data_IF_066669140171
#
_entry.id   IF_066669140171
#
_cell.length_a   1.000
_cell.length_b   1.000
_cell.length_c   1.000
_cell.angle_alpha   90.00
_cell.angle_beta   90.00
_cell.angle_gamma   90.00
#
_symmetry.space_group_name_H-M   'P 1'
#
loop_
_entity.id
_entity.type
_entity.pdbx_description
1 polymer ?
#
# COMPACT_ATOMS: atom_id res chain seq x y z
N UNK A 1 -24.77 13.14 -21.93
CA UNK A 1 -23.58 12.77 -20.82
C UNK A 1 -24.18 14.29 -19.90
N UNK A 2 -24.38 13.81 -18.59
CA UNK A 2 -24.46 15.08 -18.15
C UNK A 2 -22.88 15.16 -17.11
N UNK A 3 -22.33 16.25 -17.09
CA UNK A 3 -21.01 16.06 -16.86
C UNK A 3 -20.83 16.34 -15.35
N UNK A 4 -21.69 17.38 -15.09
CA UNK A 4 -21.88 17.73 -13.44
C UNK A 4 -22.49 16.93 -12.55
N UNK A 5 -22.76 15.70 -13.27
CA UNK A 5 -23.12 14.54 -12.35
C UNK A 5 -21.95 13.55 -11.79
N UNK A 6 -20.98 13.74 -12.84
CA UNK A 6 -19.94 12.54 -13.53
C UNK A 6 -18.67 13.19 -12.73
N UNK A 7 -18.57 14.80 -12.26
CA UNK A 7 -17.38 15.68 -11.57
C UNK A 7 -17.82 16.87 -11.52
N UNK A 8 -17.79 17.49 -10.09
CA UNK A 8 -17.37 18.74 -9.34
C UNK A 8 -16.56 19.61 -10.18
N UNK A 9 -15.51 19.43 -10.43
CA UNK A 9 -14.66 19.81 -11.53
C UNK A 9 -14.71 20.51 -12.38
N UNK A 10 -14.49 22.15 -12.77
CA UNK A 10 -15.05 22.27 -14.08
C UNK A 10 -14.21 22.03 -15.31
N UNK A 11 -12.88 21.88 -14.45
CA UNK A 11 -11.71 21.60 -16.00
C UNK A 11 -11.71 19.81 -16.35
N UNK A 12 -12.39 19.37 -15.26
CA UNK A 12 -12.63 18.14 -15.51
C UNK A 12 -13.94 17.79 -16.21
N UNK A 13 -15.01 18.39 -15.97
CA UNK A 13 -16.08 18.67 -16.42
C UNK A 13 -15.59 18.95 -18.22
N UNK A 14 -15.04 19.75 -18.43
CA UNK A 14 -14.70 20.20 -20.07
C UNK A 14 -13.85 18.86 -20.72
N UNK A 15 -12.92 18.38 -20.02
CA UNK A 15 -12.16 17.32 -20.43
C UNK A 15 -13.09 16.43 -20.88
N UNK A 16 -14.29 15.71 -19.83
CA UNK A 16 -14.99 15.09 -20.40
C UNK A 16 -16.31 15.00 -21.70
N UNK A 17 -16.26 16.33 -22.02
CA UNK A 17 -17.39 17.00 -23.04
C UNK A 17 -16.15 16.71 -24.87
N UNK A 18 -15.08 17.12 -23.92
CA UNK A 18 -13.75 16.96 -25.19
C UNK A 18 -13.61 15.77 -25.83
N UNK A 19 -13.41 14.67 -24.09
CA UNK A 19 -13.37 13.20 -24.93
C UNK A 19 -14.99 12.56 -25.42
N UNK A 20 -15.36 13.37 -24.77
CA UNK A 20 -16.84 12.58 -25.53
C UNK A 20 -16.94 13.31 -27.35
N UNK A 21 -16.78 14.06 -27.42
CA UNK A 21 -16.56 14.40 -28.71
C UNK A 21 -15.78 13.69 -29.86
N UNK A 22 -14.38 13.52 -29.36
CA UNK A 22 -13.56 12.99 -29.95
C UNK A 22 -13.59 11.22 -30.31
N UNK A 23 -15.10 10.51 -29.17
CA UNK A 23 -15.54 9.40 -29.12
C UNK A 23 -14.45 8.42 -28.40
N UNK A 24 -13.69 9.05 -27.57
CA UNK A 24 -12.59 8.37 -26.56
C UNK A 24 -13.68 8.21 -25.02
N UNK A 25 -13.46 7.06 -24.55
CA UNK A 25 -14.16 6.06 -23.34
C UNK A 25 -13.61 6.69 -22.41
N UNK A 26 -14.51 6.90 -21.37
CA UNK A 26 -13.84 7.19 -19.70
C UNK A 26 -13.90 5.96 -18.92
N UNK A 27 -14.10 6.86 -17.44
CA UNK A 27 -13.82 5.19 -16.61
C UNK A 27 -15.66 5.36 -16.16
N UNK A 28 -16.10 6.29 -16.41
CA UNK A 28 -18.29 6.44 -16.28
C UNK A 28 -18.33 5.89 -17.19
N UNK A 29 -17.49 6.44 -18.36
CA UNK A 29 -18.75 5.39 -19.70
C UNK A 29 -18.09 3.68 -19.54
N UNK A 30 -17.43 3.59 -19.17
CA UNK A 30 -16.75 1.71 -19.02
C UNK A 30 -17.69 1.35 -17.64
N UNK A 31 -17.92 2.36 -16.75
CA UNK A 31 -19.09 1.79 -15.42
C UNK A 31 -20.48 1.98 -16.05
N UNK A 32 -20.99 2.58 -16.59
CA UNK A 32 -22.40 2.77 -16.62
C UNK A 32 -22.30 1.41 -17.40
N UNK A 33 -21.28 1.42 -18.18
CA UNK A 33 -21.39 -0.67 -19.75
C UNK A 33 -21.21 -1.53 -18.16
N UNK A 34 -20.76 -1.60 -16.81
CA UNK A 34 -20.62 -2.25 -16.17
C UNK A 34 -21.97 -2.50 -15.14
N UNK A 35 -22.96 -1.73 -15.32
CA UNK A 35 -24.12 -1.54 -14.96
C UNK A 35 -25.29 -2.50 -15.00
N UNK A 36 -26.17 -3.17 -14.91
CA UNK A 36 -26.14 -3.40 -12.82
C UNK A 36 -24.83 -4.82 -13.01
N UNK A 37 -24.19 -4.06 -11.87
CA UNK A 37 -23.02 -5.24 -11.62
C UNK A 37 -23.23 -6.36 -10.81
N UNK A 38 -22.43 -7.50 -10.59
CA UNK A 38 -23.01 -8.68 -10.25
C UNK A 38 -23.31 -8.15 -9.04
N UNK A 39 -24.54 -8.82 -8.18
CA UNK A 39 -25.12 -8.70 -6.86
C UNK A 39 -24.07 -9.33 -5.93
N UNK A 40 -23.75 -10.74 -6.12
CA UNK A 40 -23.19 -11.86 -5.50
C UNK A 40 -21.65 -11.17 -5.15
N UNK A 41 -20.61 -10.55 -6.17
CA UNK A 41 -19.41 -9.80 -6.17
C UNK A 41 -19.52 -8.66 -5.33
N UNK A 42 -20.53 -7.95 -5.51
CA UNK A 42 -21.34 -6.69 -4.48
C UNK A 42 -21.32 -6.91 -2.70
N UNK A 43 -21.97 -8.11 -3.23
CA UNK A 43 -22.07 -8.32 -1.04
C UNK A 43 -20.95 -9.44 -1.20
N UNK A 44 -20.21 -9.95 -2.07
CA UNK A 44 -18.74 -10.74 -1.24
C UNK A 44 -18.84 -12.02 -1.42
N UNK A 45 -20.38 -12.44 -1.86
CA UNK A 45 -20.61 -13.82 -1.14
C UNK A 45 -20.57 -14.85 -2.55
N UNK A 46 -19.57 -14.45 -3.39
CA UNK A 46 -19.45 -15.60 -4.42
C UNK A 46 -17.29 -15.83 -4.50
N UNK A 47 -17.21 -16.84 -4.07
CA UNK A 47 -15.77 -17.72 -4.06
C UNK A 47 -15.33 -18.37 -5.31
N UNK A 48 -13.85 -17.80 -5.56
CA UNK A 48 -12.97 -18.36 -6.60
C UNK A 48 -11.84 -18.68 -6.45
N UNK A 49 -11.93 -19.28 -5.04
CA UNK A 49 -10.38 -20.15 -4.35
C UNK A 49 -9.91 -21.36 -5.14
N UNK A 50 -11.14 -22.25 -5.54
CA UNK A 50 -10.83 -23.22 -6.05
C UNK A 50 -11.47 -23.90 -7.21
N UNK A 51 -10.86 -24.71 -8.00
CA UNK A 51 -11.52 -25.43 -9.13
C UNK A 51 -13.24 -26.06 -8.54
N UNK A 52 -13.59 -26.27 -7.71
CA UNK A 52 -14.71 -26.97 -7.60
C UNK A 52 -15.56 -25.64 -7.60
N UNK A 53 -15.30 -24.90 -7.33
CA UNK A 53 -16.25 -23.60 -7.66
C UNK A 53 -16.26 -22.95 -8.48
N UNK A 54 -16.83 -21.75 -9.78
CA UNK A 54 -17.13 -21.01 -8.51
C UNK A 54 -17.94 -21.03 -7.55
N UNK A 55 -18.33 -20.98 -6.21
CA UNK A 55 -19.38 -21.00 -5.63
C UNK A 55 -20.12 -19.58 -5.29
N UNK A 56 -21.66 -19.72 -5.44
CA UNK A 56 -22.12 -18.83 -5.13
C UNK A 56 -23.47 -18.97 -3.86
N UNK A 57 -23.07 -18.03 -2.83
CA UNK A 57 -24.22 -18.37 -1.73
C UNK A 57 -25.41 -17.50 -2.07
N UNK A 58 -26.70 -18.24 -1.65
CA UNK A 58 -27.96 -16.77 -2.06
C UNK A 58 -27.98 -16.55 -0.42
N UNK A 59 -28.03 -15.27 -0.65
CA UNK A 59 -28.29 -14.10 0.44
C UNK A 59 -29.36 -14.11 1.43
N UNK A 60 -30.50 -14.50 0.36
CA UNK A 60 -31.72 -14.78 1.30
C UNK A 60 -32.43 -16.16 1.91
N UNK A 61 -31.62 -16.97 1.47
CA UNK A 61 -31.70 -18.58 2.36
C UNK A 61 -32.64 -19.25 1.32
N UNK A 62 -32.69 -18.99 -0.39
CA UNK A 62 -33.73 -19.55 -1.15
C UNK A 62 -32.91 -20.73 -1.55
N UNK A 63 -31.37 -20.34 -2.21
CA UNK A 63 -31.00 -20.80 -2.67
C UNK A 63 -29.77 -21.61 -2.16
N UNK A 64 -28.32 -22.29 -2.86
CA UNK A 64 -27.25 -22.35 -1.73
C UNK A 64 -26.39 -22.02 -0.82
N UNK A 65 -26.50 -22.43 0.41
CA UNK A 65 -26.41 -21.60 1.91
C UNK A 65 -24.66 -22.05 1.80
N UNK A 66 -24.25 -22.90 1.71
CA UNK A 66 -22.84 -23.15 1.22
C UNK A 66 -22.36 -23.21 0.18
N UNK A 67 -20.48 -23.30 0.15
CA UNK A 67 -19.84 -23.71 -0.94
C UNK A 67 -19.35 -25.16 -1.20
N UNK A 68 -19.11 -25.51 -1.87
CA UNK A 68 -18.98 -27.01 -2.85
C UNK A 68 -17.85 -27.88 -1.26
N UNK A 69 -16.87 -27.12 -0.97
CA UNK A 69 -16.14 -27.49 0.34
C UNK A 69 -16.90 -27.27 2.12
N UNK A 70 -17.94 -26.73 2.31
CA UNK A 70 -18.89 -26.52 2.91
C UNK A 70 -18.65 -25.59 3.66
N UNK A 71 -17.57 -24.28 3.15
CA UNK A 71 -17.82 -22.85 3.57
C UNK A 71 -18.79 -21.61 3.33
N UNK A 72 -19.32 -21.74 4.58
CA UNK A 72 -20.76 -21.06 4.84
C UNK A 72 -20.51 -19.28 4.17
N UNK A 73 -21.55 -18.33 4.43
CA UNK A 73 -21.21 -16.92 3.74
C UNK A 73 -19.93 -16.17 4.44
N UNK A 74 -20.12 -16.43 5.73
CA UNK A 74 -19.07 -15.32 6.83
C UNK A 74 -17.92 -16.00 6.30
N UNK A 75 -17.48 -17.30 6.39
CA UNK A 75 -16.43 -17.52 5.84
C UNK A 75 -15.77 -17.19 4.61
N UNK A 76 -16.61 -17.06 3.74
CA UNK A 76 -16.42 -16.29 2.25
C UNK A 76 -16.17 -15.08 2.12
N UNK A 77 -16.94 -14.14 2.68
CA UNK A 77 -16.75 -12.62 3.29
C UNK A 77 -15.44 -12.31 3.76
N UNK A 78 -15.18 -13.45 4.61
CA UNK A 78 -14.16 -13.12 5.87
C UNK A 78 -12.69 -13.18 4.85
N UNK A 79 -13.01 -14.31 3.61
CA UNK A 79 -11.66 -14.33 3.15
C UNK A 79 -11.01 -13.85 1.77
N UNK A 80 -12.53 -13.14 1.58
CA UNK A 80 -12.90 -12.32 0.32
C UNK A 80 -12.19 -11.24 0.84
N UNK A 81 -12.59 -10.34 2.00
CA UNK A 81 -12.03 -9.40 2.96
C UNK A 81 -10.41 -9.14 3.03
N UNK A 82 -10.27 -10.43 3.28
CA UNK A 82 -8.84 -10.94 3.73
C UNK A 82 -7.70 -10.48 2.64
N UNK A 83 -8.31 -11.39 1.21
CA UNK A 83 -7.41 -10.80 -0.16
C UNK A 83 -7.46 -9.65 -0.39
N UNK A 84 -8.54 -8.87 -0.60
CA UNK A 84 -7.97 -7.65 -0.27
C UNK A 84 -7.27 -6.73 0.58
N UNK A 85 -7.52 -6.93 1.50
CA UNK A 85 -6.46 -6.29 2.60
C UNK A 85 -4.61 -6.76 2.36
N UNK A 86 -4.49 -8.26 2.02
CA UNK A 86 -3.12 -8.54 1.30
C UNK A 86 -2.74 -8.01 0.17
N UNK A 87 -3.72 -8.01 -0.68
CA UNK A 87 -3.58 -7.15 -2.17
C UNK A 87 -2.96 -5.78 -1.97
N UNK A 88 -4.02 -4.94 -1.11
CA UNK A 88 -3.76 -3.59 -0.23
C UNK A 88 -2.21 -3.67 0.45
N UNK A 89 -1.73 -4.82 1.21
CA UNK A 89 -0.23 -4.35 1.98
C UNK A 89 0.60 -4.85 1.39
N UNK A 90 0.49 -5.88 0.51
CA UNK A 90 1.07 -5.80 -0.70
C UNK A 90 2.14 -5.02 -1.78
N UNK A 91 1.17 -4.10 -2.11
CA UNK A 91 1.42 -3.04 -2.65
C UNK A 91 2.45 -2.08 -2.01
N UNK A 92 2.33 -1.40 -0.91
CA UNK A 92 2.61 -0.53 0.42
C UNK A 92 4.10 -1.35 0.56
N UNK A 93 4.04 -3.18 0.54
CA UNK A 93 5.01 -3.33 1.21
C UNK A 93 6.09 -3.49 0.03
N UNK A 94 5.57 -4.27 -1.34
CA UNK A 94 6.92 -3.49 -1.99
C UNK A 94 7.28 -2.25 -2.78
N UNK A 95 6.52 -1.14 -2.57
CA UNK A 95 6.88 0.08 -2.47
C UNK A 95 8.10 0.06 -1.40
N UNK A 96 7.68 0.00 -0.25
CA UNK A 96 8.66 -0.01 0.54
C UNK A 96 10.08 -0.60 0.72
N UNK A 97 10.30 -1.61 0.32
CA UNK A 97 11.03 -2.39 -0.31
C UNK A 97 12.09 -1.73 -1.29
N UNK A 98 11.33 -1.34 -2.62
CA UNK A 98 11.82 -0.34 -3.40
C UNK A 98 12.82 0.66 -2.79
N UNK A 99 11.87 1.56 -1.89
CA UNK A 99 12.49 2.32 -1.00
C UNK A 99 13.76 2.08 -0.28
N UNK A 100 13.63 0.93 0.31
CA UNK A 100 14.94 0.34 1.49
C UNK A 100 15.88 -0.12 0.63
N UNK A 101 15.42 -0.81 -0.58
CA UNK A 101 16.84 -1.17 -1.42
C UNK A 101 17.56 0.63 -1.99
N UNK A 102 17.09 1.32 -2.37
CA UNK A 102 17.50 2.22 -3.30
C UNK A 102 18.19 2.98 -1.92
N UNK A 103 17.61 2.84 -0.71
CA UNK A 103 18.36 3.88 0.58
C UNK A 103 19.45 2.89 0.40
N UNK A 104 19.60 1.83 0.97
CA UNK A 104 21.14 0.96 1.17
C UNK A 104 21.85 1.16 0.15
N UNK A 105 21.36 1.40 -1.34
CA UNK A 105 22.10 1.65 -2.73
C UNK A 105 22.73 2.66 -2.26
N UNK A 106 22.33 3.95 -2.01
CA UNK A 106 22.55 5.08 -1.56
C UNK A 106 23.86 5.22 -0.86
N UNK A 107 23.18 4.51 0.53
CA UNK A 107 24.11 4.66 1.37
C UNK A 107 25.78 3.67 1.23
N UNK A 108 25.75 2.52 0.44
CA UNK A 108 26.85 1.90 -0.22
C UNK A 108 27.56 3.05 -1.11
N UNK A 109 26.98 3.90 -1.75
CA UNK A 109 27.62 4.36 -3.02
C UNK A 109 27.19 3.83 -4.40
N UNK A 110 26.36 2.91 -4.52
CA UNK A 110 25.95 2.70 -5.62
C UNK A 110 24.78 2.95 -6.40
N UNK A 111 24.33 4.62 -5.37
CA UNK A 111 23.52 5.39 -6.24
C UNK A 111 23.82 6.40 -6.29
N UNK A 112 24.79 7.22 -6.79
CA UNK A 112 25.14 8.41 -6.28
C UNK A 112 24.36 9.59 -6.65
N UNK A 113 23.40 9.53 -7.34
CA UNK A 113 22.60 10.74 -7.17
C UNK A 113 21.94 10.90 -6.58
N UNK A 114 21.18 9.82 -5.67
CA UNK A 114 20.88 10.12 -4.32
C UNK A 114 22.18 10.13 -3.17
N UNK A 115 21.39 11.20 -1.67
CA UNK A 115 21.94 11.01 -0.63
C UNK A 115 21.51 11.71 0.34
N UNK A 116 21.80 11.88 1.50
CA UNK A 116 21.44 12.01 3.13
C UNK A 116 20.68 13.38 2.75
N UNK A 117 19.66 13.94 2.79
CA UNK A 117 18.75 14.92 2.35
C UNK A 117 18.16 15.46 4.21
N UNK A 118 18.19 14.48 4.93
CA UNK A 118 17.76 14.68 6.43
C UNK A 118 18.77 14.04 7.01
N UNK A 119 19.44 14.51 7.52
CA UNK A 119 20.29 13.60 8.36
C UNK A 119 19.80 13.68 10.31
N UNK A 120 19.47 14.96 10.45
CA UNK A 120 18.39 14.44 11.97
C UNK A 120 17.59 13.58 12.17
N UNK A 121 17.02 13.33 10.79
CA UNK A 121 16.03 12.15 10.69
C UNK A 121 16.83 11.04 10.71
N UNK A 122 17.52 10.95 10.30
CA UNK A 122 18.81 9.63 10.36
C UNK A 122 18.80 9.28 11.86
N UNK A 123 19.40 9.94 12.04
CA UNK A 123 19.78 9.98 13.62
C UNK A 123 18.80 9.45 14.71
N UNK A 124 17.71 10.48 14.68
CA UNK A 124 16.38 10.07 14.99
C UNK A 124 15.71 8.75 14.79
N UNK A 125 15.78 8.06 13.50
CA UNK A 125 15.33 7.01 13.11
C UNK A 125 16.39 5.58 13.48
N UNK A 126 17.65 6.14 13.20
CA UNK A 126 18.85 5.18 13.99
C UNK A 126 18.46 4.42 15.18
N UNK A 127 18.63 6.36 16.26
CA UNK A 127 17.92 5.90 18.01
C UNK A 127 16.72 4.83 18.20
N UNK A 128 15.75 5.41 17.45
CA UNK A 128 14.66 4.47 17.71
C UNK A 128 15.05 2.71 17.44
N UNK A 129 15.56 2.70 16.34
CA UNK A 129 15.52 1.34 15.94
C UNK A 129 16.45 0.95 16.76
N UNK A 130 17.51 1.59 17.53
CA UNK A 130 18.50 0.94 18.38
C UNK A 130 19.73 0.75 17.64
N UNK A 131 20.26 1.49 16.52
CA UNK A 131 21.14 1.53 15.73
C UNK A 131 21.75 2.80 16.64
N UNK A 132 23.26 2.05 17.18
CA UNK A 132 24.38 3.04 17.42
C UNK A 132 24.73 3.81 17.07
N UNK A 133 25.06 5.34 16.89
CA UNK A 133 25.70 6.02 16.52
C UNK A 133 26.61 7.19 16.63
N UNK A 134 27.25 7.09 18.02
CA UNK A 134 28.27 7.49 18.38
C UNK A 134 29.73 7.17 17.79
N UNK A 135 30.31 8.45 17.16
CA UNK A 135 32.03 7.87 16.65
C UNK A 135 31.41 7.23 15.02
N UNK A 136 30.32 7.58 14.84
CA UNK A 136 30.06 6.48 13.04
C UNK A 136 29.51 7.46 12.43
N UNK A 137 29.86 7.65 11.09
CA UNK A 137 29.55 8.42 9.89
C UNK A 137 28.26 8.08 9.60
N UNK A 138 27.50 9.01 9.14
CA UNK A 138 26.20 9.27 8.19
C UNK A 138 25.76 8.01 7.52
N UNK A 139 26.83 7.88 6.30
CA UNK A 139 26.98 6.43 5.42
C UNK A 139 26.58 5.30 6.02
N UNK A 140 27.67 5.12 7.17
CA UNK A 140 27.64 4.02 7.93
C UNK A 140 26.74 3.70 9.11
N UNK A 141 25.66 4.91 9.35
CA UNK A 141 24.66 5.13 10.07
C UNK A 141 23.40 4.04 8.90
N UNK A 142 23.23 4.61 7.76
CA UNK A 142 22.50 4.67 6.89
C UNK A 142 22.68 3.15 6.12
N UNK A 143 23.67 2.48 6.13
CA UNK A 143 24.15 1.49 5.48
C UNK A 143 23.70 0.16 6.72
N UNK A 144 23.76 0.35 8.13
CA UNK A 144 23.33 -0.48 8.72
C UNK A 144 21.66 -0.09 8.98
N UNK A 145 20.72 0.50 8.93
CA UNK A 145 19.74 1.44 8.96
C UNK A 145 18.79 0.64 7.36
N UNK A 146 19.77 0.46 6.22
CA UNK A 146 18.95 0.24 5.13
C UNK A 146 19.07 -1.27 5.20
N UNK A 147 20.24 -1.58 5.77
CA UNK A 147 20.19 -3.30 6.20
C UNK A 147 18.61 -3.88 7.27
N UNK A 148 18.62 -3.18 8.17
CA UNK A 148 17.41 -3.62 9.14
C UNK A 148 16.37 -3.19 8.75
N UNK A 149 16.34 -2.21 7.90
CA UNK A 149 15.20 -2.18 7.00
C UNK A 149 14.14 -2.64 5.94
N UNK A 150 15.55 -3.69 5.47
CA UNK A 150 14.97 -4.19 4.44
C UNK A 150 14.64 -5.85 5.04
N UNK A 151 15.31 -6.00 6.38
CA UNK A 151 15.12 -7.24 7.24
C UNK A 151 13.63 -7.06 7.52
N UNK A 152 12.67 -5.89 8.07
CA UNK A 152 11.51 -5.98 8.29
C UNK A 152 10.75 -6.80 7.53
N UNK A 153 10.75 -6.80 6.25
CA UNK A 153 9.82 -7.43 5.18
C UNK A 153 9.95 -8.87 5.47
N UNK A 154 10.89 -9.94 6.04
CA UNK A 154 10.94 -10.88 6.03
C UNK A 154 11.69 -11.91 7.34
N UNK A 155 11.87 -10.98 8.30
CA UNK A 155 12.47 -11.44 9.38
C UNK A 155 11.79 -12.80 10.05
N UNK A 156 12.47 -13.82 10.49
CA UNK A 156 11.64 -15.00 11.05
C UNK A 156 11.55 -15.07 12.33
N UNK A 157 11.68 -13.78 13.26
CA UNK A 157 11.35 -13.73 14.53
C UNK A 157 11.22 -12.60 14.98
N UNK A 158 10.18 -11.95 16.28
CA UNK A 158 9.89 -10.81 16.48
C UNK A 158 8.56 -10.14 15.95
N UNK A 159 8.68 -8.95 16.27
CA UNK A 159 7.35 -7.96 15.86
C UNK A 159 8.03 -6.58 14.96
N UNK A 160 7.12 -6.28 14.24
CA UNK A 160 7.49 -4.74 13.61
C UNK A 160 7.99 -4.06 14.05
N UNK A 161 9.48 -3.92 14.16
CA UNK A 161 9.76 -2.47 15.14
C UNK A 161 9.23 -1.56 15.30
N UNK A 162 8.93 -0.90 13.95
CA UNK A 162 7.97 0.44 13.83
C UNK A 162 6.63 0.70 14.49
N UNK A 163 5.90 -0.70 14.75
CA UNK A 163 5.05 -0.54 15.73
C UNK A 163 5.49 -0.60 17.30
N UNK A 164 6.75 -0.67 17.78
CA UNK A 164 6.82 0.17 18.75
C UNK A 164 6.63 1.25 19.07
N UNK A 165 6.65 2.58 17.79
CA UNK A 165 6.05 3.54 18.46
C UNK A 165 5.03 3.99 18.85
N UNK A 166 3.83 2.69 18.37
CA UNK A 166 2.89 2.99 18.96
C UNK A 166 1.97 3.07 20.36
N UNK A 167 1.21 3.51 20.99
CA UNK A 167 1.10 3.78 22.31
C UNK A 167 1.15 2.44 23.21
N UNK A 168 1.69 2.31 24.74
CA UNK A 168 1.93 1.28 25.83
C UNK A 168 0.33 1.02 25.72
N UNK A 169 -1.15 1.36 25.56
CA UNK A 169 -2.13 0.74 25.76
C UNK A 169 -2.74 0.21 24.46
N UNK A 170 -2.41 0.46 22.83
CA UNK A 170 -2.49 -0.11 22.01
C UNK A 170 -1.74 -1.24 21.50
N UNK A 171 -0.51 -0.74 22.10
CA UNK A 171 0.33 -2.40 21.86
C UNK A 171 -0.63 -3.47 23.12
N UNK A 172 -0.48 -3.09 23.90
CA UNK A 172 -1.44 -4.07 24.71
C UNK A 172 -2.70 -4.89 24.24
N UNK A 173 -3.16 -3.94 23.59
CA UNK A 173 -5.06 -4.94 22.62
C UNK A 173 -4.05 -5.58 21.49
N UNK A 174 -3.13 -5.24 20.92
CA UNK A 174 -2.86 -6.34 19.76
C UNK A 174 -2.01 -7.32 20.19
N UNK A 175 -1.68 -7.11 21.29
CA UNK A 175 -0.78 -8.47 21.94
C UNK A 175 -2.11 -9.00 22.85
N UNK A 176 -3.46 -8.43 23.21
CA UNK A 176 -4.47 -9.28 23.93
C UNK A 176 -4.99 -10.11 22.39
N UNK A 177 -5.28 -9.47 21.68
CA UNK A 177 -5.85 -10.34 20.37
C UNK A 177 -4.52 -10.85 19.55
N UNK A 178 -3.57 -11.29 19.93
CA UNK A 178 -2.92 -12.00 18.81
C UNK A 178 -2.70 -10.90 17.23
N UNK A 179 -3.08 -10.01 17.13
CA UNK A 179 -2.68 -9.20 16.13
C UNK A 179 -1.31 -8.40 15.84
N UNK A 180 -0.60 -8.34 16.33
CA UNK A 180 0.75 -7.81 16.44
C UNK A 180 1.51 -7.86 15.52
N UNK A 181 1.97 -7.45 14.56
CA UNK A 181 2.30 -7.78 12.98
C UNK A 181 3.98 -8.41 13.16
N UNK A 182 4.24 -9.15 12.88
CA UNK A 182 5.73 -9.82 12.52
C UNK A 182 6.77 -9.52 11.59
N UNK A 183 6.16 -10.14 10.50
CA UNK A 183 7.32 -9.40 8.94
C UNK A 183 6.26 -9.18 8.05
N UNK A 184 6.21 -8.15 7.25
CA UNK A 184 5.22 -7.36 6.29
C UNK A 184 4.85 -8.81 5.35
N UNK A 185 6.10 -9.17 4.69
CA UNK A 185 5.71 -10.58 3.77
C UNK A 185 5.00 -11.71 4.42
N UNK A 186 5.80 -11.69 5.25
CA UNK A 186 5.09 -12.87 6.13
C UNK A 186 3.54 -12.80 6.37
N UNK A 187 3.19 -11.47 6.89
CA UNK A 187 1.68 -11.43 7.20
C UNK A 187 0.78 -11.44 5.70
N UNK A 188 1.35 -11.46 4.22
CA UNK A 188 0.60 -11.47 3.03
C UNK A 188 0.51 -12.94 2.66
N UNK A 189 1.64 -13.58 3.21
CA UNK A 189 2.04 -14.81 2.81
C UNK A 189 0.79 -16.00 3.53
N UNK A 190 0.66 -15.06 4.60
CA UNK A 190 -0.38 -16.34 5.85
C UNK A 190 -1.60 -15.89 5.15
N UNK A 191 -1.99 -14.82 4.99
CA UNK A 191 -3.21 -14.40 4.11
C UNK A 191 -3.08 -15.30 3.45
N UNK A 192 -2.80 -15.47 2.40
CA UNK A 192 -2.94 -15.99 1.36
C UNK A 192 -3.00 -17.31 1.54
N UNK A 193 -2.37 -18.38 3.04
CA UNK A 193 -2.47 -19.37 3.32
C UNK A 193 -3.85 -19.38 3.80
N UNK A 194 -4.11 -18.85 4.86
CA UNK A 194 -5.55 -18.88 5.58
C UNK A 194 -6.53 -18.30 4.71
N UNK A 195 -6.53 -18.19 3.55
CA UNK A 195 -7.69 -18.14 2.90
C UNK A 195 -7.79 -19.25 1.42
N UNK A 196 -6.64 -19.70 1.21
CA UNK A 196 -7.24 -21.19 0.51
C UNK A 196 -7.62 -21.93 1.38
N UNK A 197 -8.80 -23.04 0.38
CA UNK A 197 -9.42 -23.93 0.68
C UNK A 197 -9.13 -24.65 1.32
N UNK A 198 -9.93 -25.17 2.56
CA UNK A 198 -9.60 -26.24 3.68
C UNK A 198 -8.64 -25.85 5.10
N UNK A 199 -8.19 -24.59 5.01
CA UNK A 199 -7.66 -23.79 5.44
C UNK A 199 -8.05 -22.96 7.23
N UNK A 200 -8.42 -21.92 7.25
CA UNK A 200 -9.11 -21.12 8.05
C UNK A 200 -10.25 -20.74 7.76
N UNK A 201 -11.28 -21.22 8.53
CA UNK A 201 -12.56 -21.69 8.35
C UNK A 201 -13.81 -21.08 9.29
N UNK A 202 -13.07 -19.90 10.44
CA UNK A 202 -13.47 -18.93 11.48
C UNK A 202 -13.51 -17.73 10.91
N UNK A 203 -14.10 -17.03 10.81
CA UNK A 203 -14.06 -15.43 10.38
C UNK A 203 -13.50 -14.80 11.03
N UNK A 204 -13.74 -15.32 12.36
CA UNK A 204 -12.86 -14.25 13.38
C UNK A 204 -11.55 -14.24 13.30
N UNK A 205 -11.21 -15.41 13.09
CA UNK A 205 -9.99 -15.48 13.19
C UNK A 205 -9.12 -14.72 11.77
N UNK A 206 -9.74 -15.10 10.47
CA UNK A 206 -9.54 -14.57 9.31
C UNK A 206 -9.81 -12.90 9.73
N UNK A 207 -10.62 -12.16 10.22
CA UNK A 207 -10.42 -11.05 10.26
C UNK A 207 -9.94 -10.59 11.55
N UNK A 208 -8.91 -11.10 12.33
CA UNK A 208 -8.23 -11.06 13.11
C UNK A 208 -6.83 -10.68 12.65
N UNK A 209 -6.32 -11.62 11.60
CA UNK A 209 -5.58 -11.72 10.61
C UNK A 209 -5.67 -11.09 10.20
N UNK A 210 -6.60 -9.90 9.19
CA UNK A 210 -6.90 -9.28 8.44
C UNK A 210 -6.39 -7.80 9.46
N UNK A 211 -6.83 -7.95 10.16
CA UNK A 211 -6.26 -6.65 11.18
C UNK A 211 -4.40 -6.92 11.74
N UNK A 212 -3.76 -7.65 11.55
CA UNK A 212 -2.65 -8.18 11.44
C UNK A 212 -1.56 -7.81 10.61
N UNK A 213 -2.31 -8.38 9.00
CA UNK A 213 -1.94 -7.87 8.07
C UNK A 213 -1.69 -6.24 7.50
N UNK A 214 -3.18 -5.56 7.64
CA UNK A 214 -2.95 -4.00 8.10
C UNK A 214 -2.46 -3.37 8.76
N UNK A 215 -1.91 -3.87 10.04
CA UNK A 215 -0.86 -3.19 11.35
C UNK A 215 0.32 -3.91 10.61
N UNK A 216 0.77 -5.10 9.46
CA UNK A 216 1.93 -5.02 9.41
C UNK A 216 2.48 -3.64 8.21
N UNK A 217 1.36 -3.71 7.04
CA UNK A 217 1.16 -2.76 6.58
C UNK A 217 1.56 -1.03 6.86
N UNK A 218 0.56 -0.46 7.79
CA UNK A 218 0.66 1.10 8.17
C UNK A 218 1.75 0.94 9.13
N UNK A 219 2.38 0.16 10.48
CA UNK A 219 3.59 -0.13 11.08
C UNK A 219 4.57 -0.89 11.21
N UNK A 220 5.02 -1.24 9.07
CA UNK A 220 5.44 -1.98 8.88
C UNK A 220 5.93 -0.95 7.86
N UNK A 221 5.65 -1.58 6.62
CA UNK A 221 6.16 -1.10 4.97
C UNK A 221 5.65 0.50 4.55
N UNK A 222 4.40 0.84 5.24
CA UNK A 222 4.31 1.88 4.82
C UNK A 222 4.89 3.15 5.53
N UNK A 223 5.11 3.23 6.99
CA UNK A 223 6.17 3.80 7.73
C UNK A 223 7.33 4.13 7.78
N UNK A 224 7.79 2.64 7.84
CA UNK A 224 9.27 2.60 6.86
C UNK A 224 9.56 3.79 5.83
N UNK A 225 8.84 3.04 5.16
CA UNK A 225 8.91 3.82 3.35
C UNK A 225 8.84 5.14 3.57
N UNK A 226 8.01 5.92 4.14
CA UNK A 226 7.90 7.57 4.36
C UNK A 226 9.02 7.84 5.24
N UNK A 227 9.47 7.28 6.00
CA UNK A 227 10.25 7.66 7.27
C UNK A 227 12.00 7.50 6.18
N UNK A 228 12.42 6.50 5.43
CA UNK A 228 13.23 6.33 4.94
C UNK A 228 13.26 7.74 3.65
N UNK A 229 12.17 7.74 2.71
CA UNK A 229 12.07 8.55 2.06
C UNK A 229 12.64 9.97 2.63
N UNK A 230 12.18 10.51 3.18
CA UNK A 230 12.15 11.89 4.16
C UNK A 230 13.84 11.73 4.54
N UNK A 231 14.56 10.69 4.75
CA UNK A 231 16.01 10.97 5.00
C UNK A 231 16.50 11.13 3.49
N UNK A 232 15.99 10.21 2.84
CA UNK A 232 16.33 10.56 1.13
C UNK A 232 16.42 11.66 0.43
N UNK A 233 15.04 11.96 0.51
CA UNK A 233 14.63 13.13 -0.05
C UNK A 233 14.26 14.94 0.45
N UNK A 234 14.44 14.58 1.89
CA UNK A 234 14.38 16.14 2.63
C UNK A 234 12.78 15.21 3.31
N UNK A 235 12.67 15.71 4.69
CA UNK A 235 11.80 16.02 5.46
C UNK A 235 10.67 17.14 4.87
N UNK A 236 9.64 16.97 4.40
CA UNK A 236 8.58 17.55 4.11
C UNK A 236 7.87 19.34 4.92
N UNK A 237 7.82 20.46 4.45
CA UNK A 237 8.00 21.49 5.24
C UNK A 237 6.64 21.94 4.24
N UNK A 238 6.30 23.05 5.49
CA UNK A 238 4.94 24.30 4.39
C UNK A 238 5.40 24.98 2.74
N UNK A 239 4.78 24.58 2.24
CA UNK A 239 5.45 25.05 0.90
C UNK A 239 4.39 25.84 0.03
N UNK A 240 4.51 26.35 -1.62
CA UNK A 240 3.01 26.75 -1.83
C UNK A 240 2.77 26.15 -3.63
N UNK A 241 1.92 25.21 -3.63
CA UNK A 241 1.97 24.45 -5.29
C UNK A 241 0.41 25.12 -5.82
N UNK A 242 0.87 24.84 -7.13
CA UNK A 242 -0.73 24.72 -7.88
C UNK A 242 -1.19 23.59 -8.24
N UNK A 243 -2.55 23.29 -8.34
CA UNK A 243 -3.40 21.78 -7.96
C UNK A 243 -4.37 22.12 -9.66
N UNK A 244 -5.03 20.72 -10.38
CA UNK A 244 -6.13 21.24 -11.66
C UNK A 244 -4.89 20.88 -12.71
N UNK A 245 -5.83 20.54 -13.90
CA UNK A 245 -5.19 20.94 -15.24
C UNK A 245 -4.50 21.85 -15.88
N UNK A 246 -4.96 23.17 -15.33
CA UNK A 246 -4.83 24.09 -15.58
C UNK A 246 -2.93 24.57 -15.08
N UNK A 247 -2.34 23.62 -14.63
CA UNK A 247 -0.97 23.56 -14.48
C UNK A 247 -0.03 23.35 -15.55
N UNK A 248 -0.80 22.65 -16.63
CA UNK A 248 -0.52 22.57 -17.74
C UNK A 248 -0.37 23.93 -18.52
N UNK A 249 1.37 24.15 -19.04
CA UNK A 249 1.41 25.20 -19.67
C UNK A 249 1.49 24.94 -21.49
N UNK A 250 0.94 26.12 -22.20
CA UNK A 250 0.50 25.51 -23.56
C UNK A 250 1.81 25.66 -24.63
N UNK A 251 2.73 26.63 -23.97
CA UNK A 251 4.20 26.89 -25.12
C UNK A 251 5.44 25.94 -24.47
N UNK A 252 5.01 24.86 -23.31
CA UNK A 252 5.97 24.13 -22.69
C UNK A 252 6.05 22.91 -22.67
N UNK A 253 7.12 22.05 -22.53
CA UNK A 253 6.80 20.51 -22.39
C UNK A 253 6.39 19.88 -21.43
N UNK A 254 5.09 19.29 -21.50
CA UNK A 254 4.37 19.46 -20.05
C UNK A 254 4.60 17.44 -19.86
N UNK A 255 5.54 17.36 -19.13
CA UNK A 255 5.90 15.87 -18.44
C UNK A 255 5.14 15.64 -17.34
N UNK A 256 3.94 14.57 -17.54
CA UNK A 256 2.88 14.27 -16.45
C UNK A 256 3.56 12.81 -15.61
N UNK A 257 4.11 12.91 -14.59
CA UNK A 257 4.54 12.12 -14.09
C UNK A 257 3.70 11.38 -13.07
N UNK A 258 3.42 10.12 -13.06
CA UNK A 258 2.46 9.20 -12.70
C UNK A 258 2.51 7.48 -12.23
N UNK A 259 2.28 7.82 -11.19
CA UNK A 259 2.76 6.21 -10.42
C UNK A 259 2.74 6.67 -8.14
N UNK A 260 3.47 5.60 -8.09
CA UNK A 260 3.72 6.00 -6.46
C UNK A 260 5.24 5.94 -5.99
N UNK A 261 6.16 5.92 -7.40
CA UNK A 261 7.69 5.46 -6.70
C UNK A 261 8.35 6.67 -6.60
N UNK A 262 8.70 7.38 -5.81
CA UNK A 262 9.41 9.12 -6.01
C UNK A 262 11.05 8.78 -6.53
N UNK A 263 11.42 7.43 -5.89
CA UNK A 263 13.09 7.22 -7.08
C UNK A 263 13.19 7.71 -8.42
N UNK A 264 12.18 7.40 -9.07
CA UNK A 264 11.70 8.02 -10.47
C UNK A 264 10.94 9.10 -10.69
N UNK A 265 10.22 9.97 -9.64
CA UNK A 265 9.70 11.48 -10.05
C UNK A 265 10.90 12.36 -9.50
N UNK A 266 11.60 11.94 -8.43
CA UNK A 266 12.15 12.96 -8.30
C UNK A 266 13.27 13.43 -9.44
N UNK A 267 14.00 12.02 -9.21
CA UNK A 267 14.84 12.01 -11.23
C UNK A 267 14.58 12.69 -11.79
N UNK A 268 13.05 12.56 -12.67
CA UNK A 268 12.38 12.93 -13.59
C UNK A 268 12.35 14.53 -13.40
N UNK A 269 11.90 15.03 -12.12
CA UNK A 269 11.99 16.53 -11.68
C UNK A 269 13.55 16.91 -12.13
N UNK A 270 14.23 16.55 -11.16
CA UNK A 270 15.29 17.07 -10.95
C UNK A 270 16.00 16.97 -12.40
N UNK A 271 16.11 16.30 -13.51
CA UNK A 271 16.99 15.82 -15.15
C UNK A 271 15.96 17.38 -15.77
N UNK A 272 14.44 17.47 -15.21
CA UNK A 272 13.83 18.24 -16.29
C UNK A 272 14.02 19.86 -15.99
N UNK A 273 14.76 19.92 -14.90
CA UNK A 273 15.67 21.68 -13.68
C UNK A 273 16.85 21.69 -14.29
N UNK A 274 17.49 20.42 -15.11
CA UNK A 274 19.07 20.76 -15.75
C UNK A 274 18.99 22.23 -16.70
N UNK A 275 20.02 22.91 -16.57
CA UNK A 275 20.34 23.74 -17.45
C UNK A 275 20.64 23.52 -19.03
#
# INVERSE_FOLDING_TARGET
MDVKKRSSDPATQEMLRRMAKAGHETAWDRLEAQEPQCGFGQLGVCCRVCNMGPCRIDPFGEGPQRGVCGADVDTIIARNFLRAVASGTSAHSDHGRGVAHAFLAMARGEAPDYGIKDPVKLHVLAKELGIKTDGRTDKDIAQELGELALAEFGKPHGFQRMAERAPAPRKALWKKFDIMPRAVDREVVEALHRTHMGVDQDYKNILRHASRCALGDGWGGSMLATELQDVMFGTPVPARGEINLGVLVKDAVNLIVHGHEPLLSEMVAAAATLP
#
